data_IF_460424840361
#
_entry.id   IF_460424840361
#
_cell.length_a   1.000
_cell.length_b   1.000
_cell.length_c   1.000
_cell.angle_alpha   90.00
_cell.angle_beta   90.00
_cell.angle_gamma   90.00
#
_symmetry.space_group_name_H-M   'P 1'
#
loop_
_entity.id
_entity.type
_entity.pdbx_description
1 polymer ?
#
# COMPACT_ATOMS: atom_id res chain seq x y z
N UNK A 1 20.17 4.01 -16.01
CA UNK A 1 18.64 4.21 -16.42
C UNK A 1 17.98 3.86 -14.96
N UNK A 2 16.76 4.73 -14.81
CA UNK A 2 15.71 4.63 -13.92
C UNK A 2 14.48 4.23 -13.91
N UNK A 3 13.62 2.92 -13.33
CA UNK A 3 12.84 2.85 -14.32
C UNK A 3 11.46 3.32 -12.67
N UNK A 4 10.55 3.92 -13.27
CA UNK A 4 9.45 4.22 -12.37
C UNK A 4 8.37 3.55 -12.73
N UNK A 5 7.56 2.58 -12.23
CA UNK A 5 5.96 1.90 -12.49
C UNK A 5 5.28 2.28 -11.30
N UNK A 6 3.98 2.38 -11.82
CA UNK A 6 2.89 1.72 -10.40
C UNK A 6 1.98 0.93 -10.91
N UNK A 7 1.15 0.72 -9.87
CA UNK A 7 0.24 -0.09 -10.19
C UNK A 7 -1.00 -0.24 -9.23
N UNK A 8 -2.48 0.05 -9.83
CA UNK A 8 -3.65 0.82 -9.02
C UNK A 8 -3.90 -0.68 -8.67
N UNK A 9 -4.80 -1.22 -7.52
CA UNK A 9 -5.76 -1.68 -7.06
C UNK A 9 -7.15 -1.60 -6.28
N UNK A 10 -8.00 -2.10 -6.26
CA UNK A 10 -9.18 -2.06 -5.39
C UNK A 10 -9.57 -2.47 -4.24
N UNK A 11 -9.59 -2.78 -3.32
CA UNK A 11 -9.72 -3.76 -2.42
C UNK A 11 -11.05 -3.46 -1.72
N UNK A 12 -11.59 -5.05 -1.18
CA UNK A 12 -13.12 -4.52 -0.70
C UNK A 12 -12.35 -5.25 0.76
N UNK A 13 -12.52 -4.53 1.99
CA UNK A 13 -12.22 -5.02 3.54
C UNK A 13 -12.51 -4.10 4.72
N UNK A 14 -12.86 -4.95 5.66
CA UNK A 14 -13.32 -4.47 6.62
C UNK A 14 -12.41 -3.74 7.67
N UNK A 15 -12.53 -2.84 8.91
CA UNK A 15 -11.81 -3.11 9.69
C UNK A 15 -12.38 -1.98 10.78
N UNK A 16 -11.71 -2.75 12.09
CA UNK A 16 -12.02 -1.24 13.33
C UNK A 16 -10.78 -1.02 13.55
N UNK A 17 -10.96 0.53 14.10
CA UNK A 17 -9.85 1.34 14.88
C UNK A 17 -9.59 1.17 16.49
N UNK A 18 -8.77 0.71 16.94
CA UNK A 18 -8.53 1.09 18.14
C UNK A 18 -7.86 2.46 18.46
N UNK A 19 -8.89 3.04 19.21
CA UNK A 19 -8.63 5.00 19.25
C UNK A 19 -8.61 5.19 21.00
N UNK A 20 -7.89 6.10 21.01
CA UNK A 20 -7.90 6.64 22.39
C UNK A 20 -8.81 7.31 22.71
N UNK A 21 -10.26 7.58 22.01
CA UNK A 21 -11.52 8.19 22.22
C UNK A 21 -12.55 7.57 21.80
N UNK A 22 -13.47 8.24 22.06
CA UNK A 22 -14.97 7.59 21.37
C UNK A 22 -14.74 7.93 19.98
N UNK A 23 -15.35 6.99 19.08
CA UNK A 23 -15.45 7.15 17.41
C UNK A 23 -16.10 6.36 16.58
N UNK A 24 -17.27 6.14 15.99
CA UNK A 24 -17.69 5.22 15.00
C UNK A 24 -16.97 4.76 14.48
N UNK A 25 -15.65 4.89 14.23
CA UNK A 25 -14.29 4.40 13.38
C UNK A 25 -13.91 3.35 14.42
N UNK A 26 -14.30 2.87 15.58
CA UNK A 26 -13.98 1.87 16.60
C UNK A 26 -15.06 0.70 16.31
N UNK A 27 -15.92 0.93 16.00
CA UNK A 27 -17.12 -0.25 15.44
C UNK A 27 -16.46 -0.74 13.93
N UNK A 28 -17.01 -2.03 13.77
CA UNK A 28 -16.27 -3.02 12.66
C UNK A 28 -17.46 -2.16 11.51
N UNK A 29 -16.43 -1.76 10.40
CA UNK A 29 -17.26 -1.42 9.11
C UNK A 29 -16.49 -1.44 8.04
N UNK A 30 -17.06 -0.82 6.84
CA UNK A 30 -16.30 -1.96 5.33
C UNK A 30 -15.68 -0.13 4.83
N UNK A 31 -14.92 -1.03 3.96
CA UNK A 31 -14.55 0.37 2.77
C UNK A 31 -14.04 -0.49 1.56
N UNK A 32 -14.50 0.42 0.06
CA UNK A 32 -13.66 -0.20 -0.92
C UNK A 32 -12.29 1.10 -1.04
N UNK A 33 -11.16 -0.10 -0.96
CA UNK A 33 -10.00 0.81 -0.68
C UNK A 33 -9.30 0.84 -1.93
N UNK A 34 -8.92 2.40 -2.47
CA UNK A 34 -8.13 2.66 -3.41
C UNK A 34 -6.63 2.29 -3.19
N UNK A 35 -5.53 1.92 -3.90
CA UNK A 35 -4.48 1.35 -3.52
C UNK A 35 -3.79 1.62 -4.89
N UNK A 36 -2.56 2.32 -4.49
CA UNK A 36 -1.65 2.74 -5.63
C UNK A 36 -0.41 2.25 -5.36
N UNK A 37 0.48 1.46 -6.08
CA UNK A 37 1.87 1.21 -5.22
C UNK A 37 2.81 1.67 -5.94
N UNK A 38 3.87 2.19 -6.03
CA UNK A 38 5.21 2.54 -7.14
C UNK A 38 5.98 2.15 -6.59
N UNK A 39 7.08 1.99 -7.59
CA UNK A 39 8.71 1.34 -7.65
C UNK A 39 9.15 2.00 -8.46
N UNK A 40 10.60 1.65 -7.92
CA UNK A 40 11.87 1.75 -8.61
C UNK A 40 13.19 0.48 -8.75
N UNK A 41 13.43 0.66 -9.73
CA UNK A 41 14.52 -0.09 -10.29
C UNK A 41 15.39 0.37 -11.20
N UNK A 42 16.61 -0.21 -10.92
CA UNK A 42 17.91 0.51 -11.65
C UNK A 42 18.20 -0.17 -12.47
N UNK A 43 17.44 -1.43 -12.58
CA UNK A 43 17.97 -2.97 -13.55
C UNK A 43 16.20 -3.23 -13.62
N UNK A 44 16.34 -4.06 -14.93
CA UNK A 44 15.12 -4.67 -15.29
C UNK A 44 15.19 -6.67 -15.08
N UNK A 45 14.50 -7.46 -14.37
CA UNK A 45 14.84 -8.88 -14.78
C UNK A 45 15.09 -9.09 -16.01
N UNK A 46 15.06 -10.46 -16.26
CA UNK A 46 15.28 -11.39 -17.19
C UNK A 46 13.65 -11.14 -18.65
N UNK A 47 12.71 -10.72 -17.83
CA UNK A 47 11.77 -10.42 -18.74
C UNK A 47 11.17 -8.74 -18.67
N UNK A 48 12.23 -8.04 -18.49
CA UNK A 48 12.38 -6.71 -19.04
C UNK A 48 11.45 -6.06 -17.53
N UNK A 49 10.97 -6.09 -16.83
CA UNK A 49 10.35 -5.75 -15.65
C UNK A 49 11.21 -5.24 -14.43
N UNK A 50 10.67 -4.08 -13.70
CA UNK A 50 10.81 -3.79 -12.62
C UNK A 50 10.59 -4.97 -11.25
N UNK A 51 9.25 -5.30 -11.56
CA UNK A 51 8.36 -6.44 -11.20
C UNK A 51 7.08 -6.75 -11.63
N UNK A 52 6.42 -7.75 -11.82
CA UNK A 52 5.61 -8.08 -12.21
C UNK A 52 4.70 -7.29 -11.41
N UNK A 53 3.52 -6.84 -12.40
CA UNK A 53 2.39 -6.65 -11.54
C UNK A 53 1.37 -7.52 -11.28
N UNK A 54 1.28 -8.64 -11.81
CA UNK A 54 0.44 -9.62 -11.23
C UNK A 54 0.98 -10.17 -10.05
N UNK A 55 2.05 -10.35 -9.85
CA UNK A 55 2.73 -10.81 -8.45
C UNK A 55 2.07 -9.73 -7.48
N UNK A 56 2.04 -8.60 -7.84
CA UNK A 56 2.03 -7.48 -6.69
C UNK A 56 0.36 -7.95 -6.85
N UNK A 57 -0.78 -7.90 -7.37
CA UNK A 57 -2.08 -7.85 -7.02
C UNK A 57 -2.18 -9.13 -6.75
N UNK A 58 -1.46 -10.16 -6.87
CA UNK A 58 -1.51 -11.18 -6.02
C UNK A 58 -1.33 -11.48 -4.48
N UNK A 59 0.11 -10.81 -4.23
CA UNK A 59 0.36 -10.62 -3.03
C UNK A 59 -0.89 -9.63 -1.81
N UNK A 60 -1.23 -8.49 -2.56
CA UNK A 60 -1.80 -7.39 -1.95
C UNK A 60 -3.53 -8.37 -1.92
N UNK A 61 -4.37 -8.68 -2.90
CA UNK A 61 -5.42 -9.24 -2.83
C UNK A 61 -5.50 -10.17 -1.78
N UNK A 62 -4.42 -11.53 -1.91
CA UNK A 62 -4.37 -12.64 -1.41
C UNK A 62 -4.55 -11.72 0.47
N UNK A 63 -3.99 -11.19 0.85
CA UNK A 63 -3.96 -10.64 2.07
C UNK A 63 -5.33 -9.66 2.44
N UNK A 64 -5.56 -9.14 1.69
CA UNK A 64 -6.50 -7.99 2.48
C UNK A 64 -7.95 -8.26 1.71
N UNK A 65 -7.59 -8.42 0.22
CA UNK A 65 -9.56 -8.33 -0.28
C UNK A 65 -10.20 -9.57 0.24
N UNK A 66 -11.58 -8.97 0.33
CA UNK A 66 -12.51 -9.63 0.62
C UNK A 66 -11.86 -9.89 2.93
N UNK A 67 -11.46 -9.40 3.19
CA UNK A 67 -10.58 -9.65 4.30
C UNK A 67 -11.30 -8.49 5.84
N UNK A 68 -11.15 -9.21 6.85
CA UNK A 68 -11.48 -8.27 8.13
C UNK A 68 -10.06 -8.23 8.53
N UNK A 69 -9.70 -6.26 8.09
CA UNK A 69 -8.06 -6.42 8.65
C UNK A 69 -7.49 -6.65 9.69
N UNK A 70 -8.22 -6.51 10.17
CA UNK A 70 -8.17 -6.91 11.81
C UNK A 70 -7.48 -8.30 12.61
N UNK A 71 -8.31 -9.76 11.58
CA UNK A 71 -7.87 -10.21 11.74
C UNK A 71 -6.49 -11.19 11.15
N UNK A 72 -6.00 -10.34 9.77
CA UNK A 72 -5.03 -10.75 8.76
C UNK A 72 -3.40 -9.51 9.28
N UNK A 73 -3.77 -8.60 9.77
CA UNK A 73 -2.47 -7.55 10.66
C UNK A 73 -2.93 -7.74 12.25
N UNK A 74 -1.51 -7.66 12.50
CA UNK A 74 -1.38 -7.62 14.06
C UNK A 74 -1.20 -6.09 14.58
N UNK A 75 -1.59 -4.97 13.44
CA UNK A 75 -1.07 -3.50 14.30
C UNK A 75 -2.26 -3.07 14.05
N UNK A 76 -2.99 -1.50 14.74
CA UNK A 76 -4.16 -0.98 14.16
C UNK A 76 -4.62 -0.71 12.83
N UNK A 77 -4.94 -1.15 11.86
CA UNK A 77 -5.32 -1.06 10.46
C UNK A 77 -5.69 0.34 10.05
N UNK A 78 -4.99 1.23 10.69
CA UNK A 78 -5.21 2.30 10.02
C UNK A 78 -4.96 2.55 8.32
N UNK A 79 -4.95 3.79 7.65
CA UNK A 79 -4.56 3.74 6.49
C UNK A 79 -2.98 3.70 6.09
N UNK A 80 -2.48 4.59 7.23
CA UNK A 80 -0.88 5.09 7.37
C UNK A 80 -0.54 3.82 7.96
N UNK A 81 -0.92 2.53 8.34
CA UNK A 81 -0.06 1.38 8.84
C UNK A 81 -0.37 0.69 8.05
N UNK A 82 -1.36 0.50 7.41
CA UNK A 82 -1.56 -0.38 5.90
C UNK A 82 -0.45 0.00 4.60
N UNK A 83 -0.75 1.59 4.75
CA UNK A 83 0.30 2.29 3.54
C UNK A 83 1.74 1.45 3.97
N UNK A 84 2.05 1.70 5.39
CA UNK A 84 3.58 1.22 5.57
C UNK A 84 3.58 -0.44 5.02
N UNK A 85 3.00 -0.72 5.42
CA UNK A 85 2.84 -2.86 5.28
C UNK A 85 2.98 -2.93 3.77
N UNK A 86 2.12 -2.10 2.88
CA UNK A 86 2.69 -2.36 1.73
C UNK A 86 3.94 -1.93 0.66
N UNK A 87 4.33 -0.79 1.79
CA UNK A 87 5.94 -0.01 1.16
C UNK A 87 6.82 -1.20 1.54
N UNK A 88 6.77 -1.85 2.81
CA UNK A 88 7.46 -3.03 3.50
C UNK A 88 7.63 -4.00 2.73
N UNK A 89 6.11 -5.06 1.60
CA UNK A 89 5.80 -5.56 1.54
C UNK A 89 7.08 -6.15 0.22
N UNK A 90 7.50 -4.97 -0.66
CA UNK A 90 8.41 -5.32 -1.80
C UNK A 90 9.50 -4.18 -1.67
N UNK A 91 10.59 -4.93 -1.67
CA UNK A 91 11.83 -4.07 -1.96
C UNK A 91 11.78 -2.94 -2.97
N UNK A 92 11.59 -2.86 -4.19
CA UNK A 92 11.18 -1.83 -4.92
C UNK A 92 10.07 -0.73 -4.94
N UNK A 93 9.37 -0.64 -3.81
CA UNK A 93 8.20 -0.24 -3.46
C UNK A 93 8.58 1.07 -2.56
N UNK A 94 9.00 2.09 -3.23
CA UNK A 94 9.06 2.98 -2.23
C UNK A 94 8.04 4.18 -2.15
N UNK A 95 6.40 3.52 -2.27
CA UNK A 95 5.61 4.62 -2.10
C UNK A 95 4.23 4.27 -1.97
N UNK A 96 3.50 4.45 -1.07
CA UNK A 96 2.22 3.66 -0.78
C UNK A 96 0.59 4.93 -1.02
N UNK A 97 0.08 5.00 -1.95
CA UNK A 97 -1.27 5.69 -1.40
C UNK A 97 -2.23 4.52 -1.37
N UNK A 98 -3.20 5.31 -0.01
CA UNK A 98 -4.13 4.29 0.51
C UNK A 98 -5.23 5.12 0.80
N UNK A 99 -6.28 5.07 -0.03
CA UNK A 99 -7.68 5.83 -0.12
C UNK A 99 -8.94 4.80 0.71
N UNK A 100 -8.64 5.15 2.21
CA UNK A 100 -9.51 4.38 2.72
C UNK A 100 -11.19 4.40 2.26
N UNK A 101 -11.53 5.61 1.97
CA UNK A 101 -13.01 6.52 1.51
C UNK A 101 -12.69 7.66 0.67
N UNK A 102 -13.43 8.29 -0.26
CA UNK A 102 -13.35 9.81 -0.87
C UNK A 102 -12.95 10.59 -0.02
N UNK A 103 -12.19 11.08 -0.47
CA UNK A 103 -11.14 12.56 0.31
C UNK A 103 -10.27 11.83 1.83
N UNK A 104 -10.48 10.97 1.95
CA UNK A 104 -9.35 10.25 2.97
C UNK A 104 -8.42 9.42 2.40
N UNK A 105 -7.16 9.72 2.22
CA UNK A 105 -6.03 9.19 1.90
C UNK A 105 -4.76 9.73 2.61
N UNK A 106 -4.47 8.28 2.52
CA UNK A 106 -2.38 8.76 3.50
C UNK A 106 -1.39 8.41 1.98
N UNK A 107 -0.60 8.89 2.12
CA UNK A 107 0.71 8.91 1.45
C UNK A 107 1.60 8.35 2.29
N UNK A 108 2.68 7.03 1.94
CA UNK A 108 3.80 6.56 2.89
C UNK A 108 4.46 6.42 1.72
N UNK A 109 6.12 6.78 2.31
CA UNK A 109 7.09 7.10 1.53
C UNK A 109 8.59 6.07 1.87
N UNK A 110 8.91 5.32 1.77
CA UNK A 110 9.82 5.14 2.18
C UNK A 110 11.44 5.86 1.65
N UNK A 111 11.89 7.01 2.27
CA UNK A 111 12.62 7.85 1.71
C UNK A 111 14.14 7.23 1.42
N UNK A 112 14.51 6.27 2.40
CA UNK A 112 15.84 5.52 1.89
C UNK A 112 15.74 4.55 0.27
N UNK A 113 14.91 4.32 0.19
CA UNK A 113 14.45 3.65 -1.36
C UNK A 113 14.72 4.14 -2.66
N UNK A 114 14.34 5.89 -2.50
CA UNK A 114 14.89 6.98 -3.43
C UNK A 114 16.15 7.82 -3.02
N UNK A 115 16.73 7.49 -1.71
CA UNK A 115 17.57 8.56 -1.45
C UNK A 115 18.71 8.50 -2.65
N UNK A 116 18.96 9.76 -2.84
CA UNK A 116 19.70 10.60 -3.76
C UNK A 116 19.15 10.74 -5.64
N UNK A 117 18.23 10.35 -5.60
CA UNK A 117 17.18 10.11 -6.94
C UNK A 117 16.10 10.81 -6.33
N UNK A 118 15.56 11.12 -5.66
CA UNK A 118 14.17 12.02 -5.16
C UNK A 118 13.74 13.42 -6.08
N UNK A 119 14.90 13.57 -6.90
CA UNK A 119 14.10 14.72 -7.82
C UNK A 119 14.19 14.44 -9.36
N UNK A 120 14.10 12.87 -9.43
CA UNK A 120 13.72 11.97 -10.62
C UNK A 120 12.47 11.60 -10.13
N UNK A 121 11.81 11.57 -9.09
CA UNK A 121 10.69 10.78 -8.62
C UNK A 121 9.71 11.65 -9.24
N UNK A 122 8.40 10.58 -10.07
CA UNK A 122 7.66 11.76 -11.04
C UNK A 122 6.40 12.02 -9.92
#
# INVERSE_FOLDING_TARGET
MIYFISKKLEISAAHSLTLSYESKCSSLHGHNWQIELFFVGRELNQDGTVIDFTHVKKAVHGKMDHANLNEVFDFNPTAENIGRWLVDLFPECYKATVQESFGNTAVVVDEEKIRGIEHLVP
#
